data_IF_484869580419
#
_entry.id   IF_484869580419
#
_cell.length_a   1.000
_cell.length_b   1.000
_cell.length_c   1.000
_cell.angle_alpha   90.00
_cell.angle_beta   90.00
_cell.angle_gamma   90.00
#
_symmetry.space_group_name_H-M   'P 1'
#
loop_
_entity.id
_entity.type
_entity.pdbx_description
1 polymer ?
#
# COMPACT_ATOMS: atom_id res chain seq x y z
N UNK A 1 15.53 9.66 6.47
CA UNK A 1 15.87 8.98 4.98
C UNK A 1 15.48 9.60 3.81
N UNK A 2 13.99 9.45 3.64
CA UNK A 2 13.46 9.91 2.22
C UNK A 2 13.76 11.43 1.84
N UNK A 3 13.14 12.42 3.00
CA UNK A 3 13.93 13.85 2.76
C UNK A 3 14.95 13.72 2.24
N UNK A 4 15.98 13.37 2.73
CA UNK A 4 17.22 13.67 2.74
C UNK A 4 18.04 12.93 1.44
N UNK A 5 17.27 11.85 1.34
CA UNK A 5 17.81 10.93 -0.27
C UNK A 5 17.15 12.00 -1.44
N UNK A 6 15.65 12.58 -1.38
CA UNK A 6 14.97 13.80 -2.66
C UNK A 6 15.88 15.00 -2.44
N UNK A 7 16.09 15.73 -1.48
CA UNK A 7 17.24 16.98 -1.28
C UNK A 7 18.76 16.71 -1.70
N UNK A 8 19.55 15.87 -0.86
CA UNK A 8 21.01 15.58 -1.20
C UNK A 8 21.54 14.75 -1.67
N UNK A 9 20.70 13.81 -2.28
CA UNK A 9 21.33 12.28 -3.10
C UNK A 9 20.92 12.88 -4.53
N UNK A 10 19.24 12.56 -4.64
CA UNK A 10 18.98 12.87 -5.98
C UNK A 10 18.33 14.00 -6.21
N UNK A 11 18.75 14.91 -5.43
CA UNK A 11 18.91 16.34 -5.93
C UNK A 11 17.80 16.62 -6.73
N UNK A 12 16.63 16.07 -6.83
CA UNK A 12 15.40 16.47 -7.84
C UNK A 12 14.58 18.49 -7.42
N UNK A 13 14.79 18.65 -8.90
CA UNK A 13 14.23 20.17 -9.32
C UNK A 13 13.13 20.60 -7.63
N UNK A 14 13.41 21.41 -8.08
CA UNK A 14 12.28 21.75 -6.83
C UNK A 14 11.93 20.72 -5.74
N UNK A 15 12.72 20.19 -4.97
CA UNK A 15 12.67 19.15 -3.95
C UNK A 15 12.52 19.87 -2.52
N UNK A 16 12.58 21.19 -2.33
CA UNK A 16 12.41 21.99 -1.52
C UNK A 16 11.02 22.34 -1.04
N UNK A 17 10.21 22.41 -2.04
CA UNK A 17 8.64 22.83 -1.73
C UNK A 17 8.22 21.67 -1.24
N UNK A 18 8.50 20.28 -1.51
CA UNK A 18 7.88 19.06 -0.44
C UNK A 18 7.69 19.25 0.66
N UNK A 19 8.68 19.40 1.29
CA UNK A 19 9.00 19.28 2.89
C UNK A 19 9.14 21.13 2.96
N UNK A 20 8.59 20.89 4.65
CA UNK A 20 8.88 21.86 5.58
C UNK A 20 10.30 22.40 6.11
N UNK A 21 10.38 23.48 6.39
CA UNK A 21 11.94 23.60 7.04
C UNK A 21 12.48 22.95 8.13
N UNK A 22 11.48 22.72 9.31
CA UNK A 22 11.97 21.38 10.14
C UNK A 22 12.50 20.46 9.57
N UNK A 23 11.88 20.00 8.40
CA UNK A 23 12.15 18.55 7.96
C UNK A 23 13.64 18.42 6.90
N UNK A 24 13.55 20.18 6.37
CA UNK A 24 14.72 20.00 5.52
C UNK A 24 15.83 20.04 6.50
N UNK A 25 15.92 20.74 7.40
CA UNK A 25 16.57 20.50 8.36
C UNK A 25 17.25 19.40 8.94
N UNK A 26 16.31 18.79 9.92
CA UNK A 26 16.17 16.88 9.99
C UNK A 26 17.11 16.56 9.24
N UNK A 27 16.57 16.50 7.90
CA UNK A 27 17.11 15.64 6.42
C UNK A 27 18.51 16.26 6.41
N UNK A 28 19.09 17.75 6.54
CA UNK A 28 20.72 17.73 6.57
C UNK A 28 21.17 17.32 7.63
N UNK A 29 20.85 16.85 8.81
CA UNK A 29 21.83 16.55 9.82
C UNK A 29 21.94 15.29 9.52
N UNK A 30 20.45 14.88 9.41
CA UNK A 30 20.42 13.06 9.34
C UNK A 30 21.63 12.85 7.98
N UNK A 31 21.37 13.98 6.97
CA UNK A 31 22.53 13.33 5.77
C UNK A 31 23.80 13.49 6.05
N UNK A 32 24.13 14.38 7.14
CA UNK A 32 25.39 14.70 7.18
C UNK A 32 26.19 13.77 8.54
N UNK A 33 25.65 13.22 8.71
CA UNK A 33 26.05 11.88 9.73
C UNK A 33 25.76 10.15 8.93
N UNK A 34 25.43 10.35 8.12
CA UNK A 34 26.07 9.30 7.32
C UNK A 34 27.44 8.64 6.74
N UNK A 35 27.77 7.58 7.57
CA UNK A 35 29.04 7.25 6.15
C UNK A 35 28.95 6.68 4.90
N UNK A 36 30.06 6.35 4.46
CA UNK A 36 29.70 6.17 3.12
C UNK A 36 28.81 4.90 2.90
N UNK A 37 29.42 3.65 3.93
CA UNK A 37 28.62 2.55 3.86
C UNK A 37 26.79 2.71 4.14
N UNK A 38 26.71 3.57 4.97
CA UNK A 38 24.87 3.80 5.15
C UNK A 38 24.26 4.26 3.84
N UNK A 39 24.70 5.43 3.63
CA UNK A 39 24.58 6.27 1.56
C UNK A 39 24.37 5.10 0.78
N UNK A 40 25.56 4.37 1.17
CA UNK A 40 25.73 2.80 -0.37
C UNK A 40 23.74 2.07 0.21
N UNK A 41 24.03 1.71 1.50
CA UNK A 41 22.79 0.50 2.10
C UNK A 41 21.24 1.85 1.51
N UNK A 42 21.55 3.14 2.07
CA UNK A 42 20.06 3.56 1.57
C UNK A 42 19.87 3.89 -0.46
N UNK A 43 21.06 3.93 -0.54
CA UNK A 43 20.87 3.79 -2.59
C UNK A 43 20.59 2.47 -2.45
N UNK A 44 20.79 1.32 -1.97
CA UNK A 44 20.65 0.09 -3.10
C UNK A 44 19.06 -0.08 -2.49
N UNK A 45 18.33 0.78 -1.25
CA UNK A 45 17.16 0.11 -0.27
C UNK A 45 16.39 0.91 -1.62
N UNK A 46 16.66 1.97 -1.97
CA UNK A 46 15.71 3.29 -2.87
C UNK A 46 15.74 3.03 -4.00
N UNK A 47 16.91 2.75 -4.19
CA UNK A 47 17.30 1.99 -6.26
C UNK A 47 17.19 0.84 -6.35
N UNK A 48 16.78 -0.06 -5.60
CA UNK A 48 16.55 -1.85 -6.00
C UNK A 48 15.23 -1.68 -6.81
N UNK A 49 15.75 -2.52 -7.69
CA UNK A 49 14.76 -3.16 -8.14
C UNK A 49 13.55 -3.35 -7.79
N UNK A 50 12.61 -3.44 -8.78
CA UNK A 50 11.55 -3.98 -8.47
C UNK A 50 11.26 -5.29 -8.49
N UNK A 51 10.35 -6.52 -7.79
CA UNK A 51 10.80 -7.87 -8.22
C UNK A 51 10.20 -8.36 -9.99
N UNK A 52 11.09 -8.48 -10.59
CA UNK A 52 10.97 -8.83 -12.14
C UNK A 52 11.63 -7.57 -12.88
N UNK A 53 12.49 -6.99 -11.92
CA UNK A 53 13.88 -6.32 -12.64
C UNK A 53 15.47 -6.59 -12.31
N UNK A 54 16.47 -6.66 -12.99
CA UNK A 54 17.49 -6.88 -12.72
C UNK A 54 18.81 -6.48 -12.55
N UNK A 55 18.43 -4.95 -13.09
CA UNK A 55 19.16 -3.61 -12.95
C UNK A 55 18.83 -3.14 -11.84
N UNK A 56 19.72 -1.86 -10.67
CA UNK A 56 19.24 -0.93 -10.19
C UNK A 56 19.03 0.02 -10.95
N UNK A 57 18.27 1.09 -10.68
CA UNK A 57 17.72 2.12 -11.26
C UNK A 57 19.17 3.59 -11.17
N UNK A 58 19.36 4.05 -12.15
CA UNK A 58 20.38 5.05 -12.24
C UNK A 58 19.61 6.36 -11.42
N UNK A 59 20.51 7.41 -10.76
CA UNK A 59 19.88 8.35 -10.44
C UNK A 59 19.43 9.71 -11.34
N UNK A 60 20.28 9.73 -12.83
CA UNK A 60 19.78 9.96 -13.62
C UNK A 60 18.79 9.61 -14.53
N UNK A 61 18.68 8.17 -14.50
CA UNK A 61 17.02 7.55 -14.93
C UNK A 61 16.01 7.98 -14.22
N UNK A 62 15.82 8.12 -12.82
CA UNK A 62 15.02 8.61 -11.85
C UNK A 62 14.73 9.78 -11.69
N UNK A 63 15.51 10.57 -12.46
CA UNK A 63 15.27 12.27 -12.51
C UNK A 63 14.31 12.38 -13.71
N UNK A 64 15.18 11.79 -14.72
CA UNK A 64 14.19 11.84 -16.33
C UNK A 64 12.93 11.27 -15.90
N UNK A 65 12.69 10.08 -15.16
CA UNK A 65 11.27 9.34 -15.12
C UNK A 65 10.74 10.53 -14.53
N UNK A 66 10.68 11.08 -13.38
CA UNK A 66 10.09 11.95 -12.97
C UNK A 66 9.55 13.10 -13.10
N UNK A 67 11.01 13.68 -13.93
CA UNK A 67 10.56 15.34 -15.08
C UNK A 67 9.57 15.21 -16.14
N UNK A 68 9.12 13.91 -16.45
CA UNK A 68 8.25 13.38 -17.10
C UNK A 68 6.65 13.88 -16.64
N UNK A 69 6.49 13.92 -15.54
CA UNK A 69 5.33 14.26 -14.93
C UNK A 69 5.17 15.57 -13.99
N UNK A 70 6.10 16.40 -14.47
CA UNK A 70 6.61 18.07 -13.58
C UNK A 70 5.39 18.60 -14.26
N UNK A 71 4.83 18.37 -15.27
CA UNK A 71 2.91 19.05 -15.44
C UNK A 71 1.83 18.50 -15.51
N UNK A 72 2.13 17.59 -14.95
CA UNK A 72 0.73 16.68 -14.73
C UNK A 72 0.47 17.07 -12.69
N UNK A 73 -0.91 17.69 -12.82
CA UNK A 73 -1.26 17.94 -11.69
C UNK A 73 -1.82 16.48 -10.88
N UNK A 74 -1.85 16.95 -9.68
CA UNK A 74 -2.70 15.25 -9.00
C UNK A 74 -4.28 15.27 -9.70
N UNK A 75 -5.25 16.57 -9.81
CA UNK A 75 -6.22 16.53 -11.03
C UNK A 75 -6.35 15.67 -12.20
N UNK A 76 -4.90 16.13 -12.91
CA UNK A 76 -4.77 15.20 -13.92
C UNK A 76 -4.93 13.74 -14.00
N UNK A 77 -3.63 13.63 -13.18
CA UNK A 77 -3.02 12.75 -13.14
C UNK A 77 -4.21 11.46 -12.60
N UNK A 78 -5.43 12.00 -11.68
CA UNK A 78 -6.35 11.28 -11.01
C UNK A 78 -7.15 10.66 -12.34
N UNK A 79 -8.28 12.04 -13.24
CA UNK A 79 -8.28 11.85 -13.94
C UNK A 79 -7.76 10.96 -15.37
N UNK A 80 -6.79 10.70 -15.75
CA UNK A 80 -5.93 10.00 -16.45
C UNK A 80 -6.08 8.30 -15.85
N UNK A 81 -5.94 8.43 -14.70
CA UNK A 81 -6.44 7.10 -14.49
C UNK A 81 -7.75 6.22 -14.06
N UNK A 82 -9.28 7.32 -13.70
CA UNK A 82 -10.65 7.25 -13.98
C UNK A 82 -11.08 6.98 -15.34
N UNK A 83 -10.47 7.76 -16.66
CA UNK A 83 -10.24 7.21 -17.77
C UNK A 83 -9.91 6.10 -18.42
N UNK A 84 -8.90 5.62 -17.43
CA UNK A 84 -8.53 4.05 -17.89
C UNK A 84 -9.03 3.27 -17.37
N UNK A 85 -9.70 3.31 -16.69
CA UNK A 85 -10.84 2.40 -15.38
C UNK A 85 -12.22 2.31 -16.19
N UNK A 86 -12.52 3.29 -17.05
CA UNK A 86 -13.85 3.59 -17.67
C UNK A 86 -13.19 2.77 -19.24
N UNK A 87 -12.05 2.84 -19.69
CA UNK A 87 -12.19 2.02 -20.84
C UNK A 87 -11.91 0.28 -20.29
N UNK A 88 -11.21 -0.10 -19.25
CA UNK A 88 -10.67 -1.81 -18.95
C UNK A 88 -11.86 -2.30 -18.34
N UNK A 89 -12.55 -1.38 -17.57
CA UNK A 89 -13.65 -2.24 -16.41
C UNK A 89 -14.81 -2.53 -17.22
N UNK A 90 -15.30 -2.51 -18.54
CA UNK A 90 -16.49 -2.92 -19.52
C UNK A 90 -15.61 -4.02 -19.92
N UNK A 91 -14.50 -4.16 -20.07
CA UNK A 91 -13.97 -5.42 -20.91
C UNK A 91 -13.49 -6.58 -19.72
N UNK A 92 -13.16 -6.20 -18.89
CA UNK A 92 -13.31 -7.29 -17.41
C UNK A 92 -14.29 -7.99 -17.09
N UNK A 93 -15.48 -6.92 -17.60
CA UNK A 93 -17.03 -7.14 -17.18
C UNK A 93 -17.50 -8.46 -17.89
N UNK A 94 -17.27 -8.02 -19.23
CA UNK A 94 -17.21 -8.59 -20.76
C UNK A 94 -16.40 -10.48 -20.34
N UNK A 95 -15.51 -10.33 -19.92
CA UNK A 95 -14.71 -11.49 -19.72
C UNK A 95 -14.84 -12.31 -18.17
N UNK A 96 -15.97 -11.34 -17.24
CA UNK A 96 -16.04 -11.93 -15.94
C UNK A 96 -14.44 -12.28 -14.99
N UNK A 97 -13.96 -11.43 -15.32
CA UNK A 97 -12.55 -10.68 -14.67
C UNK A 97 -13.43 -9.50 -13.42
N UNK A 98 -12.41 -9.76 -12.10
CA UNK A 98 -12.96 -8.81 -11.36
C UNK A 98 -11.63 -7.55 -11.09
N UNK A 99 -11.52 -6.86 -11.38
CA UNK A 99 -10.52 -5.58 -11.22
C UNK A 99 -10.32 -5.63 -8.90
N UNK A 100 -8.98 -5.34 -8.75
CA UNK A 100 -8.42 -5.08 -7.72
C UNK A 100 -7.40 -4.21 -7.34
N UNK A 101 -7.64 -3.05 -7.89
CA UNK A 101 -6.95 -1.88 -7.69
C UNK A 101 -6.36 -2.26 -6.31
N UNK A 102 -4.77 -1.77 -6.34
CA UNK A 102 -4.23 -1.62 -4.64
C UNK A 102 -3.82 -0.08 -4.46
N UNK A 103 -3.92 0.13 -3.13
CA UNK A 103 -3.83 1.67 -3.14
C UNK A 103 -2.26 2.09 -2.85
N UNK A 104 -1.97 2.93 -3.14
CA UNK A 104 -0.62 3.77 -2.93
C UNK A 104 0.29 3.33 -1.17
N UNK A 105 1.64 2.83 -1.65
CA UNK A 105 2.18 2.69 -0.58
C UNK A 105 3.36 3.75 -0.42
N UNK A 106 3.58 4.68 0.38
CA UNK A 106 2.82 5.25 1.14
C UNK A 106 1.94 5.78 0.36
N UNK A 107 0.55 6.02 1.21
CA UNK A 107 -0.56 6.79 0.73
C UNK A 107 -0.79 7.84 0.92
N UNK A 108 0.50 8.86 -0.09
CA UNK A 108 0.88 10.44 -0.06
C UNK A 108 1.81 10.63 -0.99
N UNK A 109 1.81 11.85 -1.55
CA UNK A 109 2.71 12.10 -2.31
C UNK A 109 4.05 12.12 -1.90
N UNK A 110 5.17 11.56 -2.82
CA UNK A 110 6.65 11.16 -2.46
C UNK A 110 7.47 11.95 -3.90
N UNK A 111 8.51 12.19 -3.84
CA UNK A 111 9.49 12.74 -4.62
C UNK A 111 9.01 14.28 -5.78
N UNK A 112 7.82 14.41 -5.41
CA UNK A 112 7.42 15.66 -5.69
C UNK A 112 5.81 14.89 -6.74
N UNK A 113 5.49 13.53 -6.73
CA UNK A 113 4.82 13.06 -7.72
C UNK A 113 3.47 12.54 -6.79
N UNK A 114 2.11 13.02 -7.63
CA UNK A 114 1.04 12.32 -6.94
C UNK A 114 0.59 10.99 -6.71
N UNK A 115 -0.01 10.67 -5.60
CA UNK A 115 -0.51 9.34 -5.45
C UNK A 115 -2.50 9.70 -5.59
N UNK A 116 -2.70 8.92 -5.88
CA UNK A 116 -4.18 8.91 -6.19
C UNK A 116 -5.27 7.72 -6.05
N UNK A 117 -4.49 6.85 -5.55
CA UNK A 117 -5.33 5.78 -4.81
C UNK A 117 -5.03 5.85 -3.28
N UNK A 118 -5.35 6.65 -2.45
CA UNK A 118 -4.23 7.03 -1.25
C UNK A 118 -5.54 7.15 -0.19
N UNK A 119 -6.45 7.27 -0.11
CA UNK A 119 -7.77 7.41 0.64
C UNK A 119 -8.92 7.35 0.33
N UNK A 120 -9.76 7.41 1.21
CA UNK A 120 -11.11 6.51 1.02
C UNK A 120 -12.29 7.62 -0.45
N UNK A 121 -12.01 9.11 -0.21
CA UNK A 121 -12.41 9.44 -1.83
C UNK A 121 -12.03 9.01 -2.86
N UNK A 122 -10.68 8.77 -2.70
CA UNK A 122 -10.15 8.00 -4.12
C UNK A 122 -10.78 6.83 -4.64
N UNK A 123 -10.46 5.87 -3.58
CA UNK A 123 -11.25 4.54 -3.85
C UNK A 123 -12.75 4.93 -4.16
N UNK A 124 -13.66 5.46 -3.53
CA UNK A 124 -14.85 6.07 -4.38
C UNK A 124 -14.95 6.54 -5.49
N UNK A 125 -14.08 7.35 -5.95
CA UNK A 125 -13.74 8.34 -7.44
C UNK A 125 -13.67 6.82 -8.73
N UNK A 126 -12.83 5.90 -7.84
CA UNK A 126 -12.59 4.48 -9.09
C UNK A 126 -13.89 3.32 -9.21
N UNK A 127 -14.53 3.27 -7.67
CA UNK A 127 -15.25 2.57 -8.24
C UNK A 127 -16.63 3.47 -8.91
N UNK A 128 -17.02 4.82 -8.56
CA UNK A 128 -17.71 5.24 -9.13
C UNK A 128 -17.48 6.03 -10.88
N UNK A 129 -16.35 5.52 -11.05
CA UNK A 129 -15.97 5.50 -12.31
C UNK A 129 -16.59 4.68 -13.33
N UNK A 130 -16.54 3.52 -13.06
CA UNK A 130 -17.25 2.21 -13.78
C UNK A 130 -18.49 1.46 -12.64
N UNK A 131 -19.84 1.73 -12.34
CA UNK A 131 -20.41 1.47 -10.81
C UNK A 131 -21.05 -0.13 -11.35
N UNK A 132 -19.72 -0.82 -11.78
CA UNK A 132 -19.60 -2.52 -11.66
C UNK A 132 -19.54 -3.27 -10.52
N UNK A 133 -19.81 -4.48 -10.19
CA UNK A 133 -19.00 -5.50 -9.52
C UNK A 133 -17.67 -6.12 -9.62
N UNK A 134 -17.16 -5.99 -11.63
CA UNK A 134 -16.04 -5.97 -11.86
C UNK A 134 -15.07 -4.98 -11.75
N UNK A 135 -15.10 -3.67 -10.97
CA UNK A 135 -14.58 -2.50 -10.73
C UNK A 135 -14.44 -2.74 -9.52
N UNK A 136 -12.92 -3.20 -8.61
CA UNK A 136 -13.22 -3.17 -7.25
C UNK A 136 -11.74 -2.74 -6.70
N UNK A 137 -11.37 -3.29 -5.75
CA UNK A 137 -10.06 -3.03 -4.77
C UNK A 137 -9.69 -4.35 -4.16
N UNK A 138 -8.38 -3.86 -3.91
CA UNK A 138 -7.26 -4.69 -3.28
C UNK A 138 -7.55 -3.98 -1.86
N UNK A 139 -7.82 -4.19 -0.80
CA UNK A 139 -7.97 -3.52 0.53
C UNK A 139 -6.95 -3.79 1.16
N UNK A 140 -5.36 -3.01 1.19
CA UNK A 140 -4.44 -3.19 2.07
C UNK A 140 -4.19 -2.35 3.00
N UNK A 141 -4.04 -2.88 3.86
CA UNK A 141 -4.43 -2.42 5.65
C UNK A 141 -2.77 -1.70 5.57
N UNK A 142 -1.82 -2.62 5.31
CA UNK A 142 -0.88 -1.63 5.57
C UNK A 142 -0.24 -0.90 4.95
N UNK A 143 -0.98 -0.35 3.52
CA UNK A 143 -0.72 0.37 2.94
C UNK A 143 -1.64 1.99 2.61
N UNK A 144 -2.76 1.39 3.19
CA UNK A 144 -3.63 2.63 3.47
C UNK A 144 -3.36 2.75 4.68
N UNK A 145 -3.27 1.65 6.21
CA UNK A 145 -2.80 2.12 7.37
C UNK A 145 -0.90 2.90 7.05
N UNK A 146 -0.78 2.86 6.43
CA UNK A 146 0.52 4.26 6.69
C UNK A 146 0.26 5.30 6.21
N UNK A 147 -0.97 6.15 6.34
CA UNK A 147 -1.71 7.43 5.76
C UNK A 147 -2.66 7.72 7.54
N UNK A 148 -1.94 8.47 7.99
CA UNK A 148 -2.80 8.94 9.33
C UNK A 148 -4.03 9.06 9.36
N UNK A 149 -4.21 9.88 8.02
CA UNK A 149 -5.74 10.42 7.32
C UNK A 149 -6.69 8.92 7.16
N UNK A 150 -6.65 7.79 7.19
CA UNK A 150 -7.12 6.28 7.28
C UNK A 150 -7.65 6.39 8.23
N UNK A 151 -8.47 5.74 7.95
CA UNK A 151 -8.79 4.84 9.24
C UNK A 151 -9.70 3.26 8.50
N UNK A 152 -8.95 2.36 8.37
CA UNK A 152 -8.80 1.13 7.53
C UNK A 152 -10.06 0.40 8.14
N UNK A 153 -10.92 0.57 8.89
CA UNK A 153 -11.82 -0.15 9.52
C UNK A 153 -13.55 0.65 9.19
N UNK A 154 -13.08 2.11 8.76
CA UNK A 154 -13.84 2.49 8.00
C UNK A 154 -13.95 2.85 6.20
N UNK A 155 -12.70 2.58 5.86
CA UNK A 155 -12.79 2.04 4.59
C UNK A 155 -13.28 1.03 3.96
N UNK A 156 -12.97 -0.39 4.73
CA UNK A 156 -13.59 -1.88 5.23
C UNK A 156 -15.15 -1.53 5.03
N UNK A 157 -15.75 -1.16 5.96
CA UNK A 157 -16.68 -0.90 6.14
C UNK A 157 -17.91 -0.55 4.62
N UNK A 158 -17.06 0.90 4.39
CA UNK A 158 -18.16 1.62 2.91
C UNK A 158 -17.63 0.88 1.94
N UNK A 159 -16.53 0.07 1.97
CA UNK A 159 -15.82 -0.74 0.28
C UNK A 159 -15.90 -2.04 0.15
N UNK A 160 -16.31 -2.33 1.38
CA UNK A 160 -16.89 -4.08 1.41
C UNK A 160 -17.34 -4.65 0.55
N UNK A 161 -18.23 -3.93 -0.30
CA UNK A 161 -19.26 -4.59 -1.52
C UNK A 161 -18.10 -4.73 -2.47
N UNK A 162 -17.34 -4.16 -2.55
CA UNK A 162 -15.89 -3.87 -3.88
C UNK A 162 -14.81 -4.28 -3.54
N UNK A 163 -14.64 -4.97 -2.41
CA UNK A 163 -13.22 -5.47 -2.04
C UNK A 163 -13.27 -6.89 -2.50
N UNK A 164 -11.88 -7.39 -3.67
CA UNK A 164 -11.89 -8.26 -4.16
C UNK A 164 -10.54 -9.04 -4.01
N UNK A 165 -9.87 -8.42 -3.51
CA UNK A 165 -8.94 -8.95 -2.57
C UNK A 165 -7.98 -8.17 -1.13
N UNK A 166 -7.70 -8.94 -0.37
CA UNK A 166 -7.32 -8.61 0.63
C UNK A 166 -6.30 -8.48 1.36
N UNK A 167 -5.09 -7.57 1.48
CA UNK A 167 -3.67 -7.60 1.65
C UNK A 167 -4.06 -6.94 3.63
N UNK A 168 -3.46 -8.00 4.46
CA UNK A 168 -3.80 -8.00 6.06
C UNK A 168 -2.56 -8.45 6.57
N UNK A 169 -1.67 -7.01 6.64
CA UNK A 169 -0.76 -6.55 7.43
C UNK A 169 -1.20 -5.29 8.11
N UNK A 170 0.52 -5.45 9.20
CA UNK A 170 0.10 -3.65 10.09
C UNK A 170 1.25 -3.29 9.98
N UNK A 171 1.18 -1.73 10.27
CA UNK A 171 2.25 -0.94 10.49
C UNK A 171 2.30 -0.16 11.95
N UNK A 172 3.12 0.39 12.17
CA UNK A 172 2.95 1.27 13.32
C UNK A 172 3.36 2.71 12.76
N UNK A 173 2.59 3.89 12.85
CA UNK A 173 3.20 5.17 12.63
C UNK A 173 3.94 6.08 14.01
N UNK A 174 4.79 6.91 13.68
CA UNK A 174 5.58 7.76 14.70
C UNK A 174 4.64 9.36 14.87
N UNK A 175 4.85 10.48 15.39
CA UNK A 175 4.16 11.76 15.26
C UNK A 175 5.11 12.53 14.03
N UNK A 176 5.91 11.93 13.22
CA UNK A 176 6.71 12.88 11.85
C UNK A 176 6.16 12.25 10.66
N UNK A 177 5.13 10.89 10.57
CA UNK A 177 4.80 10.55 9.65
C UNK A 177 5.44 9.48 8.81
N UNK A 178 6.72 9.04 10.14
CA UNK A 178 7.37 7.48 9.47
C UNK A 178 6.40 6.49 9.71
N UNK A 179 6.40 5.41 9.56
CA UNK A 179 6.11 4.22 9.57
C UNK A 179 7.09 2.92 9.49
N UNK A 180 6.73 2.21 9.98
CA UNK A 180 7.70 0.40 9.81
C UNK A 180 6.11 -0.41 10.08
N UNK A 181 6.79 -1.84 9.31
CA UNK A 181 5.91 -3.04 9.09
C UNK A 181 6.02 -3.59 10.92
N UNK A 182 5.07 -4.39 11.21
CA UNK A 182 5.08 -4.92 12.80
C UNK A 182 4.01 -6.28 12.38
N UNK A 183 4.63 -6.34 13.54
CA UNK A 183 3.58 -7.99 13.64
C UNK A 183 1.75 -7.38 13.77
N UNK A 184 1.53 -8.68 13.43
CA UNK A 184 0.35 -8.42 12.49
C UNK A 184 -1.00 -7.66 14.04
N UNK A 185 -0.76 -7.97 15.27
CA UNK A 185 -1.05 -7.07 16.21
C UNK A 185 -1.24 -6.15 16.89
N UNK A 186 0.56 -6.09 16.58
CA UNK A 186 1.26 -4.75 17.22
C UNK A 186 1.31 -3.61 16.60
N UNK A 187 -0.03 -3.12 15.81
CA UNK A 187 0.54 -1.95 14.85
C UNK A 187 -0.70 -0.82 15.11
N UNK A 188 -1.16 0.07 14.55
CA UNK A 188 -1.77 0.82 14.87
C UNK A 188 -3.24 0.49 13.66
N UNK A 189 -3.47 -0.52 13.19
CA UNK A 189 -4.18 -1.27 12.00
C UNK A 189 -5.00 -2.18 13.03
N UNK A 190 -6.64 -1.79 13.36
CA UNK A 190 -7.47 -2.88 13.64
C UNK A 190 -7.80 -3.68 13.13
N UNK A 191 -7.02 -4.50 12.94
CA UNK A 191 -6.93 -5.82 11.94
C UNK A 191 -8.31 -6.56 12.08
N UNK A 192 -8.83 -7.05 13.55
CA UNK A 192 -10.11 -7.66 14.34
C UNK A 192 -11.17 -6.68 13.65
N UNK A 193 -11.40 -5.60 13.50
CA UNK A 193 -12.54 -4.89 12.58
C UNK A 193 -12.05 -5.22 11.36
N UNK A 194 -11.18 -5.11 11.09
CA UNK A 194 -11.81 -5.32 9.39
C UNK A 194 -11.56 -6.40 8.82
N UNK A 195 -11.07 -7.41 9.63
CA UNK A 195 -11.43 -9.04 9.54
C UNK A 195 -12.72 -8.99 9.80
N UNK A 196 -13.42 -8.75 11.04
CA UNK A 196 -15.08 -8.94 10.89
C UNK A 196 -16.04 -8.44 9.97
N UNK A 197 -15.88 -7.18 9.15
CA UNK A 197 -16.26 -6.54 8.09
C UNK A 197 -16.21 -7.24 7.15
N UNK A 198 -14.97 -7.82 6.57
CA UNK A 198 -14.94 -8.66 5.72
C UNK A 198 -15.70 -10.39 5.88
N UNK A 199 -15.11 -10.94 7.06
CA UNK A 199 -16.79 -12.05 7.42
C UNK A 199 -17.96 -11.54 6.89
N UNK A 200 -18.72 -10.72 7.01
CA UNK A 200 -19.72 -10.00 7.84
C UNK A 200 -19.89 -10.00 5.92
N UNK A 201 -19.24 -9.53 5.04
CA UNK A 201 -19.54 -8.73 3.86
C UNK A 201 -19.43 -10.31 3.15
N UNK A 202 -18.59 -11.31 3.38
CA UNK A 202 -18.69 -12.51 2.42
C UNK A 202 -19.86 -13.77 3.10
N UNK A 203 -20.38 -13.44 4.17
CA UNK A 203 -21.90 -13.75 4.70
C UNK A 203 -23.11 -13.43 3.89
N UNK A 204 -22.82 -12.12 3.63
CA UNK A 204 -23.84 -11.67 2.83
C UNK A 204 -24.16 -12.09 1.78
N UNK A 205 -22.55 -11.70 0.60
CA UNK A 205 -22.84 -12.03 -0.29
C UNK A 205 -23.25 -13.73 -0.64
N UNK A 206 -23.04 -14.55 0.58
CA UNK A 206 -23.21 -16.20 0.04
C UNK A 206 -24.83 -15.76 0.51
N UNK A 207 -25.49 -15.18 1.16
CA UNK A 207 -27.31 -15.34 0.93
C UNK A 207 -27.98 -14.65 -0.23
N UNK A 208 -26.91 -14.14 -0.51
CA UNK A 208 -27.50 -13.39 -1.85
C UNK A 208 -26.73 -14.31 -3.03
N UNK A 209 -26.71 -15.68 -2.77
CA UNK A 209 -26.40 -16.19 -4.33
C UNK A 209 -25.37 -16.25 -4.99
N UNK A 210 -24.56 -14.64 -4.18
CA UNK A 210 -23.34 -14.69 -5.32
C UNK A 210 -22.18 -15.66 -5.36
N UNK A 211 -21.97 -15.85 -6.50
CA UNK A 211 -20.38 -16.66 -6.74
C UNK A 211 -19.29 -16.42 -6.11
N UNK A 212 -19.35 -15.26 -6.15
CA UNK A 212 -18.02 -14.41 -6.05
C UNK A 212 -18.03 -13.75 -4.37
N UNK A 213 -18.66 -14.86 -3.14
CA UNK A 213 -18.34 -14.43 -2.05
C UNK A 213 -17.73 -13.99 -0.77
N UNK A 214 -16.03 -15.39 -1.72
CA UNK A 214 -15.11 -15.11 -0.84
C UNK A 214 -14.42 -14.19 -1.57
N UNK A 215 -13.31 -13.44 -0.90
CA UNK A 215 -12.79 -12.21 -1.01
C UNK A 215 -11.26 -12.78 -0.34
N UNK A 216 -10.92 -13.31 -1.17
CA UNK A 216 -8.91 -13.75 -1.08
C UNK A 216 -8.56 -13.07 -0.33
N UNK A 217 -7.66 -12.89 0.41
CA UNK A 217 -6.68 -12.63 1.27
C UNK A 217 -5.23 -13.13 1.43
N UNK A 218 -4.51 -12.24 1.85
CA UNK A 218 -2.78 -12.82 1.88
C UNK A 218 -2.25 -12.01 3.25
N UNK A 219 -1.34 -12.88 3.73
CA UNK A 219 -0.36 -12.00 4.93
C UNK A 219 0.01 -10.81 4.56
N UNK A 220 0.32 -10.43 3.48
CA UNK A 220 1.33 -9.72 2.25
C UNK A 220 2.47 -9.53 3.00
N UNK A 221 3.11 -9.03 4.26
CA UNK A 221 4.49 -8.90 4.41
C UNK A 221 4.82 -9.34 5.67
N UNK A 222 6.03 -9.87 6.13
CA UNK A 222 6.53 -10.66 7.38
C UNK A 222 7.65 -9.98 7.80
N UNK A 223 7.80 -9.87 9.04
CA UNK A 223 9.12 -9.63 9.50
C UNK A 223 10.12 -10.92 9.49
N UNK A 224 11.46 -10.49 9.20
CA UNK A 224 12.28 -11.17 9.30
C UNK A 224 12.60 -12.40 10.41
N UNK A 225 12.68 -13.12 10.18
CA UNK A 225 12.86 -14.07 11.38
C UNK A 225 13.44 -15.40 11.20
N UNK A 226 13.71 -16.16 12.52
CA UNK A 226 14.26 -17.64 12.71
C UNK A 226 15.57 -17.78 11.52
N UNK A 227 15.22 -18.79 11.30
CA UNK A 227 16.46 -19.55 10.07
C UNK A 227 16.26 -18.55 8.92
N UNK A 228 15.26 -17.63 8.16
CA UNK A 228 15.16 -16.65 7.32
C UNK A 228 16.15 -15.80 7.38
N UNK A 229 16.88 -15.59 8.93
CA UNK A 229 17.97 -14.75 8.86
C UNK A 229 19.59 -15.24 8.19
N UNK A 230 19.73 -14.36 7.65
CA UNK A 230 20.85 -14.22 6.91
C UNK A 230 20.65 -15.35 5.16
N UNK A 231 19.50 -15.18 5.18
CA UNK A 231 18.81 -16.10 3.40
C UNK A 231 18.57 -14.39 2.57
N UNK A 232 18.88 -14.68 1.46
CA UNK A 232 18.25 -13.71 0.82
C UNK A 232 16.73 -13.87 -0.01
N UNK A 233 16.26 -12.75 -0.13
CA UNK A 233 14.45 -12.55 -0.07
C UNK A 233 14.74 -11.62 -0.22
N UNK A 234 13.87 -11.43 -0.91
CA UNK A 234 12.78 -9.74 -1.38
C UNK A 234 12.44 -9.12 0.44
N UNK A 235 12.74 -8.13 0.27
CA UNK A 235 12.64 -7.68 1.59
C UNK A 235 10.38 -7.73 2.16
N UNK A 236 10.48 -8.06 3.12
CA UNK A 236 9.01 -8.49 3.57
C UNK A 236 8.41 -9.76 3.16
N UNK A 237 9.32 -10.81 2.17
CA UNK A 237 8.44 -11.94 1.38
C UNK A 237 9.72 -13.04 2.27
N UNK A 238 9.68 -12.84 3.09
CA UNK A 238 10.28 -13.88 4.04
C UNK A 238 9.55 -15.11 4.60
N UNK A 239 9.89 -16.49 4.48
CA UNK A 239 8.78 -17.44 5.17
C UNK A 239 7.48 -17.33 6.03
N UNK A 240 9.02 -17.44 7.12
CA UNK A 240 8.44 -17.53 8.77
C UNK A 240 7.02 -16.35 9.08
N UNK A 241 8.35 -15.06 9.22
CA UNK A 241 7.33 -13.93 8.83
C UNK A 241 5.68 -13.98 8.45
N UNK A 242 5.74 -14.07 7.33
CA UNK A 242 4.14 -14.49 6.17
C UNK A 242 3.54 -15.62 6.84
N UNK A 243 4.19 -16.87 6.88
CA UNK A 243 3.80 -17.91 7.74
C UNK A 243 3.18 -17.70 8.98
N UNK A 244 3.75 -16.58 9.90
CA UNK A 244 2.90 -16.69 11.35
C UNK A 244 2.12 -15.98 10.93
N UNK A 245 2.01 -14.84 9.97
CA UNK A 245 0.86 -13.74 10.08
C UNK A 245 -0.38 -14.49 9.06
N UNK A 246 -0.28 -15.17 8.17
CA UNK A 246 -1.40 -16.02 7.95
C UNK A 246 -1.47 -16.70 8.56
N UNK A 247 -1.06 -17.48 9.59
CA UNK A 247 -1.80 -18.31 10.64
C UNK A 247 -2.63 -17.81 11.84
N UNK A 248 -2.05 -16.83 12.37
CA UNK A 248 -2.77 -15.40 12.87
C UNK A 248 -3.86 -14.72 12.52
N UNK A 249 -4.31 -14.86 11.45
CA UNK A 249 -5.25 -14.61 9.94
C UNK A 249 -6.29 -15.94 10.57
N UNK A 250 -6.16 -16.74 9.97
CA UNK A 250 -6.61 -17.94 10.08
C UNK A 250 -7.51 -18.25 11.61
N UNK A 251 -6.56 -17.99 12.45
CA UNK A 251 -7.29 -17.83 14.27
C UNK A 251 -7.94 -17.21 13.93
N UNK A 252 -8.06 -15.63 13.59
CA UNK A 252 -8.70 -14.66 13.94
C UNK A 252 -9.55 -14.48 12.94
N UNK A 253 -9.87 -15.08 12.33
CA UNK A 253 -10.91 -15.30 11.07
C UNK A 253 -11.89 -16.70 11.51
N UNK A 254 -11.30 -17.15 12.13
CA UNK A 254 -12.25 -18.73 12.60
C UNK A 254 -12.96 -18.13 14.38
N UNK A 255 -12.64 -17.55 14.68
CA UNK A 255 -12.44 -17.29 16.04
C UNK A 255 -13.73 -16.24 16.14
N UNK A 256 -13.74 -14.84 14.94
CA UNK A 256 -15.08 -14.42 14.54
C UNK A 256 -16.21 -15.07 14.42
N UNK A 257 -15.75 -15.73 12.90
CA UNK A 257 -16.99 -16.85 12.35
C UNK A 257 -17.82 -17.36 13.54
N UNK A 258 -17.06 -18.18 14.45
CA UNK A 258 -17.53 -18.66 15.71
C UNK A 258 -18.25 -17.82 16.46
N UNK A 259 -17.91 -16.60 16.67
CA UNK A 259 -19.15 -15.89 17.65
C UNK A 259 -20.51 -15.52 16.99
N UNK A 260 -20.07 -15.28 15.56
CA UNK A 260 -21.35 -14.67 15.10
C UNK A 260 -21.99 -15.73 13.98
N UNK A 261 -21.44 -17.01 14.72
CA UNK A 261 -22.66 -18.28 14.25
C UNK A 261 -22.25 -18.55 13.47
N UNK A 262 -21.66 -18.27 11.96
CA UNK A 262 -21.24 -18.33 10.65
C UNK A 262 -19.88 -19.59 10.10
#
# INVERSE_FOLDING_TARGET
AIAAFDLFVLKRTGAEESYTDEQIQQAQEWFNRLTDNDLNQLMQTLLLSLPGTDKPLSLEFIRASIDEYRYISTQQFKENLLLFIREIAPVAEEANVRLAIHPDDPPRPVFGLPRVVSNINDLQDIINAYPSINNGITLCTGSLGAGYHNNCSTIAEELAPYVHFAHLRNVIRDAHGNFQEVSLFHGDVDIPSVMKILVLEEEKRKKQGRADWQIPLRPDHGNLMLDDIGRKYYPGYSLYGRMKNIAELRGLEKGIRYTLGV
#
